data_IF_864412266116
#
_entry.id   IF_864412266116
#
_cell.length_a   1.000
_cell.length_b   1.000
_cell.length_c   1.000
_cell.angle_alpha   90.00
_cell.angle_beta   90.00
_cell.angle_gamma   90.00
#
_symmetry.space_group_name_H-M   'P 1'
#
loop_
_entity.id
_entity.type
_entity.pdbx_description
1 polymer ?
#
# COMPACT_ATOMS: atom_id res chain seq x y z
N UNK A 1 18.73 5.17 -16.98
CA UNK A 1 17.27 4.61 -16.74
C UNK A 1 16.67 5.33 -16.26
N UNK A 2 15.78 6.38 -16.97
CA UNK A 2 15.10 7.58 -16.79
C UNK A 2 13.27 7.03 -15.88
N UNK A 3 13.19 7.25 -14.84
CA UNK A 3 12.54 6.33 -13.99
C UNK A 3 11.45 7.94 -13.51
N UNK A 4 10.05 7.51 -13.69
CA UNK A 4 9.05 8.47 -13.01
C UNK A 4 8.82 8.01 -12.03
N UNK A 5 8.42 8.68 -10.85
CA UNK A 5 7.56 8.27 -9.69
C UNK A 5 6.73 9.56 -9.80
N UNK A 6 5.60 9.58 -9.35
CA UNK A 6 4.37 10.17 -9.15
C UNK A 6 3.36 9.88 -8.22
N UNK A 7 2.69 11.14 -7.87
CA UNK A 7 1.86 11.03 -6.76
C UNK A 7 0.68 11.62 -7.58
N UNK A 8 -0.45 11.29 -7.63
CA UNK A 8 -1.61 11.55 -7.72
C UNK A 8 -2.35 12.64 -6.60
N UNK A 9 -2.56 13.64 -6.79
CA UNK A 9 -3.43 14.39 -5.12
C UNK A 9 -4.84 13.75 -5.56
N UNK A 10 -5.24 12.64 -4.98
CA UNK A 10 -6.45 12.54 -4.70
C UNK A 10 -7.51 13.02 -4.08
N UNK A 11 -8.90 13.75 -4.31
CA UNK A 11 -9.54 13.77 -2.80
C UNK A 11 -10.34 12.72 -2.46
N UNK A 12 -10.97 12.68 -1.79
CA UNK A 12 -11.36 11.40 -0.48
C UNK A 12 -12.25 10.62 -1.38
N UNK A 13 -13.13 11.67 -2.23
CA UNK A 13 -13.70 11.18 -3.04
C UNK A 13 -13.60 10.20 -4.23
N UNK A 14 -12.68 10.19 -4.52
CA UNK A 14 -11.62 9.30 -5.68
C UNK A 14 -10.64 8.87 -5.55
N UNK A 15 -10.67 8.21 -4.20
CA UNK A 15 -9.48 7.06 -4.02
C UNK A 15 -9.78 5.72 -5.25
N UNK A 16 -10.88 6.01 -5.84
CA UNK A 16 -11.20 4.47 -6.81
C UNK A 16 -10.44 4.99 -8.18
N UNK A 17 -10.18 6.45 -8.53
CA UNK A 17 -9.19 6.40 -9.82
C UNK A 17 -7.71 6.29 -9.79
N UNK A 18 -7.19 5.58 -9.06
CA UNK A 18 -5.73 5.09 -9.89
C UNK A 18 -5.67 4.27 -10.72
N UNK A 19 -6.68 3.40 -10.84
CA UNK A 19 -6.72 2.78 -12.43
C UNK A 19 -6.76 3.34 -13.41
N UNK A 20 -7.40 4.17 -13.29
CA UNK A 20 -7.61 4.91 -15.11
C UNK A 20 -6.65 6.19 -14.85
N UNK A 21 -5.82 6.55 -14.14
CA UNK A 21 -4.48 7.16 -13.79
C UNK A 21 -3.20 6.47 -13.88
N UNK A 22 -3.27 5.36 -13.94
CA UNK A 22 -2.07 3.96 -14.05
C UNK A 22 -2.57 3.99 -15.86
N UNK A 23 -4.20 3.81 -16.14
CA UNK A 23 -3.87 3.89 -17.81
C UNK A 23 -3.97 4.97 -18.62
N UNK A 24 -3.42 6.31 -18.42
CA UNK A 24 -2.95 7.18 -18.60
C UNK A 24 -1.41 7.16 -18.86
N UNK A 25 -0.58 6.91 -17.76
CA UNK A 25 0.75 6.33 -17.93
C UNK A 25 1.02 5.33 -18.55
N UNK A 26 0.09 4.72 -18.75
CA UNK A 26 0.38 3.10 -19.68
C UNK A 26 0.22 3.95 -21.20
N UNK A 27 -0.06 4.62 -21.52
CA UNK A 27 -0.44 5.29 -23.23
C UNK A 27 1.13 6.01 -23.13
N UNK A 28 2.17 6.55 -22.68
CA UNK A 28 3.54 6.72 -22.70
C UNK A 28 4.39 5.32 -22.05
N UNK A 29 3.90 4.56 -21.51
CA UNK A 29 5.17 3.34 -21.43
C UNK A 29 4.40 2.33 -20.93
N UNK A 30 4.67 0.95 -21.21
CA UNK A 30 3.95 -0.05 -20.54
C UNK A 30 4.49 -0.68 -19.61
N UNK A 31 5.61 0.32 -18.88
CA UNK A 31 6.26 -0.18 -17.94
C UNK A 31 6.00 0.38 -16.87
N UNK A 32 5.32 0.29 -15.92
CA UNK A 32 4.33 1.29 -15.15
C UNK A 32 4.14 -0.08 -13.43
N UNK A 33 4.33 0.57 -12.22
CA UNK A 33 4.27 -0.32 -11.12
C UNK A 33 2.91 0.84 -10.54
N UNK A 34 1.95 0.25 -10.13
CA UNK A 34 1.16 0.90 -9.41
C UNK A 34 1.63 0.29 -7.77
N UNK A 35 1.53 1.91 -7.16
CA UNK A 35 1.99 2.48 -5.90
C UNK A 35 0.91 2.75 -5.08
N UNK A 36 -0.16 2.03 -4.40
CA UNK A 36 -1.35 2.29 -3.85
C UNK A 36 -1.15 3.20 -2.61
N UNK A 37 -1.70 3.88 -2.23
CA UNK A 37 -3.11 4.24 -2.32
C UNK A 37 -3.18 5.31 -3.39
N UNK A 38 -2.11 6.08 -3.77
CA UNK A 38 -2.09 7.44 -4.95
C UNK A 38 -0.82 7.38 -5.94
N UNK A 39 -0.45 6.16 -6.28
CA UNK A 39 0.95 6.64 -6.87
C UNK A 39 1.72 5.44 -7.72
N UNK A 40 2.65 5.93 -8.57
CA UNK A 40 3.25 4.65 -9.54
C UNK A 40 4.47 5.40 -9.58
N UNK A 41 5.28 4.25 -10.20
CA UNK A 41 6.56 4.16 -11.10
C UNK A 41 6.38 3.94 -12.52
N UNK A 42 7.07 4.57 -13.11
CA UNK A 42 6.96 4.55 -14.88
C UNK A 42 8.40 4.30 -15.06
N UNK A 43 8.70 3.69 -16.41
CA UNK A 43 9.86 3.64 -16.86
C UNK A 43 10.09 4.15 -18.19
N UNK A 44 10.69 5.61 -18.35
CA UNK A 44 10.14 6.27 -19.27
C UNK A 44 11.45 5.93 -20.66
N UNK A 45 12.45 4.92 -20.46
CA UNK A 45 13.70 4.62 -21.39
C UNK A 45 13.02 4.64 -22.54
N UNK A 46 12.03 3.76 -22.67
CA UNK A 46 11.29 3.93 -24.54
C UNK A 46 10.52 4.89 -24.75
N UNK A 47 9.80 5.52 -23.88
CA UNK A 47 9.34 6.69 -24.11
C UNK A 47 10.11 8.23 -24.28
N UNK A 48 11.33 8.24 -23.62
CA UNK A 48 12.12 9.23 -23.89
C UNK A 48 12.53 9.28 -25.51
N UNK A 49 12.94 8.32 -26.32
CA UNK A 49 12.88 7.77 -27.62
C UNK A 49 11.96 8.29 -28.44
N UNK A 50 10.90 7.61 -28.19
CA UNK A 50 9.51 7.69 -28.66
C UNK A 50 8.92 8.64 -28.91
N UNK A 51 8.76 9.66 -28.32
CA UNK A 51 8.46 11.30 -27.90
C UNK A 51 9.45 12.33 -28.59
N UNK A 52 10.55 11.54 -28.51
CA UNK A 52 11.33 12.42 -28.64
C UNK A 52 11.72 13.77 -27.93
N UNK A 53 11.50 13.74 -26.42
CA UNK A 53 11.10 14.51 -24.87
C UNK A 53 11.86 14.13 -23.96
N UNK A 54 12.46 15.05 -22.53
CA UNK A 54 13.48 14.73 -21.97
C UNK A 54 11.95 14.18 -20.89
N UNK A 55 12.51 13.39 -19.75
CA UNK A 55 11.42 13.24 -18.67
C UNK A 55 10.61 14.22 -17.98
N UNK A 56 11.61 15.66 -17.70
CA UNK A 56 10.88 16.28 -17.30
C UNK A 56 9.57 16.92 -18.13
N UNK A 57 9.46 17.08 -19.80
CA UNK A 57 8.66 17.36 -20.63
C UNK A 57 7.60 16.26 -20.88
N UNK A 58 7.97 15.40 -20.71
CA UNK A 58 7.03 13.83 -20.62
C UNK A 58 6.17 14.23 -19.19
N UNK A 59 6.72 13.99 -18.09
CA UNK A 59 6.26 14.48 -16.72
C UNK A 59 5.34 15.82 -16.61
N UNK A 60 5.38 16.84 -17.82
CA UNK A 60 4.14 17.94 -17.61
C UNK A 60 3.21 17.70 -18.36
N UNK A 61 3.77 16.91 -18.96
CA UNK A 61 2.84 16.32 -20.56
C UNK A 61 1.64 15.41 -19.56
N UNK A 62 2.27 14.56 -18.86
CA UNK A 62 1.47 13.71 -17.72
C UNK A 62 0.22 14.29 -16.96
N UNK A 63 1.05 15.48 -16.55
CA UNK A 63 0.18 16.14 -15.62
C UNK A 63 -0.63 16.99 -15.92
N UNK A 64 -0.60 17.64 -17.14
CA UNK A 64 -1.70 18.32 -18.02
C UNK A 64 -2.83 17.67 -18.29
N UNK A 65 -2.52 16.29 -18.52
CA UNK A 65 -3.81 15.36 -19.18
C UNK A 65 -4.07 14.93 -18.08
N UNK A 66 -3.37 14.69 -16.95
CA UNK A 66 -3.97 14.19 -15.15
C UNK A 66 -5.07 15.11 -14.99
N UNK A 67 -4.80 16.43 -15.38
CA UNK A 67 -5.80 17.15 -14.18
C UNK A 67 -6.50 17.89 -15.72
N UNK A 68 -6.86 17.37 -17.04
CA UNK A 68 -7.29 18.09 -17.84
C UNK A 68 -8.37 16.85 -18.14
N UNK A 69 -8.34 15.60 -17.69
CA UNK A 69 -8.90 14.44 -18.38
C UNK A 69 -9.81 13.60 -16.92
N UNK A 70 -8.64 14.43 -16.01
CA UNK A 70 -9.30 13.68 -14.42
C UNK A 70 -9.58 14.76 -13.54
N UNK A 71 -9.45 15.78 -13.69
CA UNK A 71 -9.14 17.07 -12.73
C UNK A 71 -8.44 16.62 -11.34
N UNK A 72 -7.32 15.81 -11.44
CA UNK A 72 -5.72 14.97 -10.56
C UNK A 72 -5.19 16.03 -10.76
N UNK A 73 -4.18 17.13 -9.95
CA UNK A 73 -2.83 17.39 -9.66
C UNK A 73 -2.01 16.27 -9.60
N UNK A 74 -0.36 16.42 -9.66
CA UNK A 74 0.55 15.10 -9.77
C UNK A 74 1.56 15.64 -8.79
N UNK A 75 2.13 15.59 -8.17
CA UNK A 75 3.49 15.47 -7.61
C UNK A 75 4.69 14.73 -8.16
N UNK A 76 5.24 14.79 -8.85
CA UNK A 76 6.46 14.19 -10.17
C UNK A 76 7.58 14.18 -9.62
N UNK A 77 8.72 12.84 -8.96
CA UNK A 77 9.77 13.07 -9.27
C UNK A 77 10.59 12.31 -10.12
N UNK A 78 11.84 12.59 -11.11
CA UNK A 78 12.30 11.91 -12.25
C UNK A 78 13.88 11.58 -11.47
N UNK A 79 14.24 10.19 -11.79
CA UNK A 79 15.75 10.13 -11.69
C UNK A 79 16.25 8.65 -12.42
N UNK A 80 17.48 8.71 -11.89
CA UNK A 80 18.08 7.42 -12.68
C UNK A 80 18.04 6.26 -11.64
N UNK A 81 16.73 5.60 -11.80
CA UNK A 81 16.54 4.54 -10.99
C UNK A 81 14.86 4.40 -10.00
N UNK A 82 14.05 3.65 -9.65
CA UNK A 82 13.14 4.01 -8.63
C UNK A 82 13.18 4.46 -7.44
N UNK A 83 14.72 4.03 -6.67
CA UNK A 83 15.41 5.11 -5.59
C UNK A 83 15.04 6.31 -5.46
N UNK A 84 15.75 6.69 -6.47
CA UNK A 84 16.03 8.41 -7.06
C UNK A 84 15.31 8.77 -7.00
N UNK A 85 14.26 8.10 -8.45
CA UNK A 85 12.87 8.78 -8.52
C UNK A 85 12.34 9.17 -7.57
N UNK A 86 11.80 8.11 -6.67
CA UNK A 86 11.17 8.38 -5.27
C UNK A 86 12.15 9.28 -4.17
N UNK A 87 13.34 9.48 -4.06
CA UNK A 87 13.75 10.66 -3.34
C UNK A 87 13.54 12.46 -3.83
N UNK A 88 13.47 12.01 -5.41
CA UNK A 88 13.36 13.10 -6.23
C UNK A 88 11.96 13.55 -5.63
N UNK A 89 10.86 12.62 -5.66
CA UNK A 89 9.51 13.16 -5.58
C UNK A 89 9.28 13.93 -4.09
N UNK A 90 10.15 12.93 -3.38
CA UNK A 90 9.99 13.71 -1.57
C UNK A 90 10.10 15.45 -1.36
N UNK A 91 11.58 15.88 -2.42
CA UNK A 91 11.68 17.02 -2.57
C UNK A 91 10.71 17.97 -3.45
N UNK A 92 10.04 17.11 -4.64
CA UNK A 92 9.03 17.63 -5.48
C UNK A 92 7.89 18.31 -4.84
N UNK A 93 7.06 19.34 -5.85
CA UNK A 93 6.21 20.11 -5.53
C UNK A 93 4.92 20.07 -6.39
N UNK A 94 3.89 20.55 -6.21
CA UNK A 94 2.72 20.32 -6.89
C UNK A 94 3.07 21.22 -8.09
N UNK A 95 2.89 21.26 -9.72
CA UNK A 95 3.06 21.58 -10.42
C UNK A 95 5.17 21.95 -11.01
N UNK A 96 5.83 21.59 -10.16
CA UNK A 96 7.06 21.41 -10.67
C UNK A 96 7.53 19.70 -10.66
N UNK A 97 8.14 19.28 -11.43
CA UNK A 97 9.00 17.83 -12.14
C UNK A 97 9.99 18.65 -11.08
N UNK A 98 10.81 17.41 -10.04
CA UNK A 98 12.18 17.71 -9.75
C UNK A 98 12.66 16.22 -10.34
N UNK A 99 13.73 16.55 -11.18
CA UNK A 99 14.64 15.65 -11.86
C UNK A 99 16.06 15.27 -11.29
N UNK A 100 16.84 14.68 -10.74
CA UNK A 100 17.98 13.85 -10.45
C UNK A 100 18.46 13.74 -11.87
N UNK A 101 19.73 14.85 -12.23
CA UNK A 101 20.67 14.63 -13.59
C UNK A 101 21.38 12.61 -13.25
N UNK A 102 21.50 12.29 -14.51
CA UNK A 102 22.66 11.47 -14.42
C UNK A 102 24.21 11.97 -14.43
N UNK A 103 24.98 10.92 -13.17
CA UNK A 103 25.66 11.85 -12.91
C UNK A 103 25.98 12.55 -11.59
N UNK A 104 24.42 12.91 -11.37
CA UNK A 104 24.07 14.14 -9.95
C UNK A 104 23.92 13.31 -9.09
N UNK A 105 23.65 12.10 -8.91
CA UNK A 105 23.09 10.88 -7.77
C UNK A 105 23.53 11.37 -6.43
N UNK A 106 25.08 11.02 -6.46
CA UNK A 106 25.88 11.13 -5.33
C UNK A 106 25.17 12.36 -4.24
N UNK A 107 25.93 13.83 -5.45
CA UNK A 107 25.71 15.43 -4.95
C UNK A 107 24.18 15.56 -4.53
N UNK A 108 23.05 15.03 -4.77
CA UNK A 108 21.55 15.44 -4.56
C UNK A 108 21.51 14.28 -3.21
N UNK A 109 22.09 12.87 -3.18
CA UNK A 109 21.82 12.52 -1.45
C UNK A 109 22.60 12.60 -0.36
N UNK A 110 23.80 13.21 -1.07
CA UNK A 110 24.54 13.32 0.21
C UNK A 110 24.27 13.92 1.83
N UNK A 111 23.72 15.27 1.45
CA UNK A 111 22.89 15.94 2.68
C UNK A 111 21.50 15.56 3.37
N UNK A 112 21.15 14.13 2.61
CA UNK A 112 19.85 13.89 2.79
C UNK A 112 19.82 12.76 4.22
N UNK A 113 18.75 13.15 5.44
CA UNK A 113 18.70 11.91 6.01
C UNK A 113 18.71 10.75 5.59
N UNK A 114 19.44 9.80 6.43
CA UNK A 114 19.03 8.06 6.03
C UNK A 114 17.84 7.80 6.11
N UNK A 115 17.20 8.09 7.15
CA UNK A 115 15.83 7.69 7.26
C UNK A 115 14.56 8.40 5.89
N UNK A 116 15.27 8.90 4.90
CA UNK A 116 14.14 9.34 3.78
C UNK A 116 14.26 7.94 2.77
N UNK A 117 15.86 7.68 2.51
CA UNK A 117 16.05 6.66 1.77
C UNK A 117 15.06 5.14 1.89
N UNK A 118 14.19 4.94 0.78
CA UNK A 118 13.40 3.31 0.51
C UNK A 118 13.84 2.66 0.51
N UNK A 119 13.30 1.71 1.63
CA UNK A 119 13.84 0.63 2.47
C UNK A 119 14.92 0.56 3.84
N UNK A 120 14.98 2.24 3.95
CA UNK A 120 15.31 1.96 5.74
C UNK A 120 14.26 2.17 6.44
N UNK A 121 13.84 1.19 7.13
CA UNK A 121 12.92 1.32 8.54
C UNK A 121 13.60 2.14 9.16
N UNK A 122 13.17 2.71 10.27
CA UNK A 122 12.35 3.49 11.35
C UNK A 122 14.00 2.77 12.41
N UNK A 123 13.75 1.68 12.83
CA UNK A 123 14.71 0.96 14.11
C UNK A 123 16.01 1.02 13.07
N UNK A 124 15.98 0.68 11.98
CA UNK A 124 17.38 0.81 10.98
C UNK A 124 17.85 2.09 11.01
N UNK A 125 17.39 2.91 10.51
CA UNK A 125 17.63 4.36 11.13
C UNK A 125 18.22 5.04 12.33
N UNK A 126 17.72 4.47 13.66
CA UNK A 126 17.76 4.86 14.83
C UNK A 126 19.26 4.39 15.38
N UNK A 127 19.49 2.91 15.06
CA UNK A 127 20.53 2.58 14.89
C UNK A 127 22.00 2.84 14.11
N UNK A 128 21.79 3.67 12.84
CA UNK A 128 22.51 4.49 11.92
C UNK A 128 22.69 5.66 12.81
N UNK A 129 21.81 6.34 13.17
CA UNK A 129 22.19 7.73 13.59
C UNK A 129 23.00 7.41 15.36
N UNK A 130 22.37 6.21 15.88
CA UNK A 130 23.48 6.14 17.21
C UNK A 130 24.55 6.23 17.01
N UNK A 131 25.39 5.44 15.66
CA UNK A 131 26.84 5.85 15.40
C UNK A 131 27.27 6.86 14.52
N UNK A 132 25.93 7.97 14.32
CA UNK A 132 26.83 8.90 13.69
C UNK A 132 26.57 9.12 12.37
N UNK A 133 25.73 8.53 11.61
CA UNK A 133 25.54 8.13 10.50
C UNK A 133 23.80 8.31 10.07
N UNK A 134 23.71 9.70 10.17
CA UNK A 134 22.55 10.31 10.38
C UNK A 134 22.09 10.64 8.93
N UNK A 135 23.40 10.77 8.11
CA UNK A 135 23.02 11.22 6.70
C UNK A 135 23.51 10.00 5.32
N UNK A 136 22.83 10.47 4.14
CA UNK A 136 23.18 9.55 3.23
C UNK A 136 25.13 9.51 2.69
N UNK A 137 25.37 10.77 2.75
CA UNK A 137 26.80 11.06 2.70
C UNK A 137 27.85 10.27 3.63
N UNK A 138 27.40 10.21 4.96
CA UNK A 138 28.14 10.10 6.17
C UNK A 138 27.97 8.35 5.61
N UNK A 139 26.76 7.87 5.73
CA UNK A 139 26.67 6.44 5.03
C UNK A 139 27.50 5.99 3.79
N UNK A 140 27.71 6.46 3.04
CA UNK A 140 28.41 6.57 1.46
C UNK A 140 29.74 6.67 1.86
N UNK A 141 30.58 7.28 3.04
CA UNK A 141 31.25 7.43 3.06
C UNK A 141 31.92 6.61 4.62
N UNK A 142 31.10 6.06 5.38
CA UNK A 142 31.50 4.49 6.17
C UNK A 142 32.20 2.86 5.31
N UNK A 143 32.96 2.45 5.78
CA UNK A 143 33.76 1.31 5.76
C UNK A 143 32.46 0.49 5.41
N UNK A 144 32.02 -0.13 4.78
CA UNK A 144 31.24 -1.07 4.13
C UNK A 144 30.92 -2.38 5.57
N UNK A 145 31.95 -2.88 6.09
CA UNK A 145 32.41 -4.04 7.17
C UNK A 145 31.66 -3.46 8.16
N UNK A 146 31.64 -2.11 8.30
CA UNK A 146 31.01 -1.39 9.65
C UNK A 146 29.52 -1.31 9.54
N UNK A 147 28.64 -1.11 7.71
CA UNK A 147 27.78 -1.02 8.03
C UNK A 147 26.97 -2.64 7.87
N UNK A 148 27.71 -3.56 7.41
CA UNK A 148 27.26 -4.69 7.44
C UNK A 148 27.59 -5.21 9.23
N UNK A 149 28.25 -4.85 10.05
CA UNK A 149 28.15 -5.28 11.61
C UNK A 149 27.10 -4.56 12.14
N UNK A 150 26.17 -3.26 11.48
CA UNK A 150 25.26 -2.73 12.06
C UNK A 150 23.88 -3.28 11.51
N UNK A 151 23.87 -3.44 10.77
CA UNK A 151 22.24 -3.59 9.96
C UNK A 151 22.33 -4.79 9.38
N UNK A 152 23.52 -6.04 9.13
CA UNK A 152 23.51 -7.17 8.42
C UNK A 152 24.33 -7.07 7.21
N UNK A 153 24.96 -8.19 6.86
CA UNK A 153 25.38 -8.32 5.59
C UNK A 153 24.76 -8.08 4.66
N UNK A 154 23.71 -8.46 4.09
CA UNK A 154 22.88 -8.10 2.68
C UNK A 154 21.94 -6.38 3.13
N UNK A 155 21.64 -6.40 4.06
CA UNK A 155 21.03 -4.96 4.19
C UNK A 155 22.27 -3.85 4.22
N UNK A 156 23.33 -4.06 5.17
CA UNK A 156 24.26 -3.40 4.60
C UNK A 156 25.10 -3.00 3.24
N UNK A 157 25.40 -3.81 2.90
CA UNK A 157 25.50 -4.01 1.41
C UNK A 157 24.47 -2.61 0.64
N UNK A 158 23.31 -3.42 0.45
CA UNK A 158 22.54 -2.54 -0.15
C UNK A 158 22.39 -1.11 0.15
N UNK A 159 22.37 -0.56 1.23
CA UNK A 159 22.52 0.35 2.07
C UNK A 159 23.48 1.25 1.46
N UNK A 160 24.89 0.29 1.58
CA UNK A 160 25.93 1.60 0.99
C UNK A 160 25.88 1.67 -0.38
N UNK A 161 25.08 0.85 -1.39
CA UNK A 161 25.04 0.98 -2.90
C UNK A 161 24.59 2.46 -2.64
N UNK A 162 23.15 2.09 -2.52
CA UNK A 162 22.21 3.60 -2.43
C UNK A 162 22.50 4.20 -2.04
N UNK A 163 23.11 4.44 -0.85
CA UNK A 163 23.81 5.51 -0.46
C UNK A 163 24.99 6.20 -1.20
N UNK A 164 25.68 5.65 -2.39
CA UNK A 164 26.35 5.69 -3.20
C UNK A 164 25.69 6.32 -4.67
N UNK A 165 24.32 6.36 -5.02
CA UNK A 165 23.47 6.09 -5.84
C UNK A 165 23.52 5.34 -6.80
N UNK A 166 23.80 4.16 -6.41
CA UNK A 166 23.77 2.82 -7.27
C UNK A 166 22.09 2.26 -6.74
N UNK A 167 21.38 2.27 -7.51
CA UNK A 167 20.10 1.47 -7.57
C UNK A 167 19.90 0.51 -8.53
N UNK A 168 20.08 -0.26 -8.04
CA UNK A 168 19.73 -2.05 -9.13
C UNK A 168 18.16 -2.37 -9.05
N UNK A 169 17.08 -1.23 -8.37
CA UNK A 169 15.63 -1.77 -8.13
C UNK A 169 15.22 -1.50 -10.05
N UNK A 170 14.54 -2.29 -10.42
CA UNK A 170 13.54 -2.17 -11.64
C UNK A 170 12.45 -1.47 -11.77
N UNK A 171 11.52 -1.60 -12.10
CA UNK A 171 9.98 -1.05 -12.26
C UNK A 171 9.31 -2.27 -12.68
N UNK A 172 8.13 -3.03 -11.69
CA UNK A 172 7.91 -4.16 -12.35
C UNK A 172 6.64 -3.96 -12.45
N UNK A 173 6.24 -4.07 -13.73
CA UNK A 173 5.00 -4.02 -13.60
C UNK A 173 3.84 -4.49 -13.34
N UNK A 174 2.64 -4.13 -12.63
CA UNK A 174 1.75 -5.38 -12.00
C UNK A 174 0.56 -3.97 -12.00
N UNK A 175 -0.66 -4.78 -11.34
CA UNK A 175 -1.64 -4.51 -11.53
C UNK A 175 -2.11 -3.83 -10.10
N UNK A 176 -2.98 -2.60 -10.34
CA UNK A 176 -3.50 -1.98 -9.01
C UNK A 176 -3.96 -3.40 -7.93
N UNK A 177 -2.98 -3.58 -7.40
CA UNK A 177 -3.19 -4.13 -5.97
C UNK A 177 -4.06 -3.20 -5.02
N UNK A 178 -4.95 -3.05 -5.16
CA UNK A 178 -6.14 -2.91 -4.27
C UNK A 178 -5.74 -3.45 -2.86
N UNK A 179 -5.59 -3.09 -1.99
CA UNK A 179 -6.07 -3.59 -1.16
C UNK A 179 -6.83 -3.13 -0.43
N UNK A 180 -7.82 -3.69 0.02
CA UNK A 180 -9.27 -3.18 1.24
C UNK A 180 -8.47 -3.17 2.46
N UNK A 181 -9.01 -1.87 3.26
CA UNK A 181 -8.92 -2.30 4.59
C UNK A 181 -10.29 -1.81 5.15
N UNK A 182 -10.50 -2.29 6.79
CA UNK A 182 -11.24 -1.90 7.49
C UNK A 182 -10.31 -1.35 8.97
N UNK A 183 -10.41 -0.60 9.02
CA UNK A 183 -9.81 0.02 10.98
C UNK A 183 -11.37 -0.15 11.71
N UNK A 184 -11.24 -0.37 12.95
CA UNK A 184 -11.59 0.01 13.80
C UNK A 184 -11.42 0.32 15.24
N UNK A 185 -11.58 1.33 15.71
CA UNK A 185 -10.80 2.34 16.14
C UNK A 185 -12.01 1.96 17.38
N UNK A 186 -11.02 1.97 18.91
CA UNK A 186 -11.88 2.00 20.36
C UNK A 186 -12.06 3.36 20.55
N UNK A 187 -12.99 4.13 21.25
CA UNK A 187 -12.79 5.51 21.61
C UNK A 187 -11.93 5.06 23.27
N UNK A 188 -12.28 4.03 23.47
CA UNK A 188 -10.77 4.02 24.97
C UNK A 188 -9.75 2.72 24.59
N UNK A 189 -8.98 2.20 25.08
CA UNK A 189 -8.58 1.21 25.09
C UNK A 189 -8.84 -0.09 25.75
N UNK A 190 -9.21 -0.40 24.87
CA UNK A 190 -10.40 -1.86 24.91
C UNK A 190 -9.81 -3.22 25.69
N UNK A 191 -10.17 -3.87 26.30
CA UNK A 191 -9.56 -5.85 27.57
C UNK A 191 -10.41 -6.54 26.98
N UNK A 192 -11.94 -5.88 26.69
CA UNK A 192 -13.13 -7.27 26.48
C UNK A 192 -12.83 -7.85 25.07
N UNK A 193 -12.25 -8.79 24.97
CA UNK A 193 -12.01 -10.15 24.06
C UNK A 193 -13.71 -9.80 23.57
N UNK A 194 -14.97 -10.02 23.24
CA UNK A 194 -16.02 -10.01 22.78
C UNK A 194 -16.45 -8.74 22.28
N UNK A 195 -15.91 -7.20 23.23
CA UNK A 195 -15.71 -6.35 21.87
C UNK A 195 -14.82 -6.24 21.04
N UNK A 196 -13.67 -6.97 21.15
CA UNK A 196 -13.00 -6.79 20.02
C UNK A 196 -13.39 -7.84 18.69
N UNK A 197 -14.17 -8.55 19.14
CA UNK A 197 -14.79 -10.13 17.97
C UNK A 197 -15.60 -9.41 17.69
N UNK A 198 -16.82 -8.22 18.20
CA UNK A 198 -17.49 -7.42 17.21
C UNK A 198 -16.97 -6.06 16.42
N UNK A 199 -16.10 -5.56 17.20
CA UNK A 199 -15.21 -5.31 15.95
C UNK A 199 -14.83 -5.88 14.70
N UNK A 200 -14.00 -6.23 14.94
CA UNK A 200 -13.70 -7.82 13.85
C UNK A 200 -14.66 -8.50 12.83
N UNK A 201 -15.96 -8.81 13.76
CA UNK A 201 -17.07 -8.87 12.64
C UNK A 201 -17.88 -7.70 11.64
N UNK A 202 -17.38 -6.14 12.64
CA UNK A 202 -17.72 -5.30 11.39
C UNK A 202 -16.87 -4.61 10.62
N UNK A 203 -15.92 -5.05 11.09
CA UNK A 203 -14.89 -4.93 9.81
C UNK A 203 -14.80 -5.75 8.91
N UNK A 204 -14.59 -6.91 8.50
CA UNK A 204 -15.16 -8.21 8.19
C UNK A 204 -16.61 -7.62 7.20
N UNK A 205 -17.24 -7.61 7.55
CA UNK A 205 -18.80 -7.63 6.94
C UNK A 205 -18.72 -6.11 6.10
N UNK A 206 -18.14 -4.93 6.36
CA UNK A 206 -17.68 -3.92 5.28
C UNK A 206 -16.48 -3.75 4.45
N UNK A 207 -15.81 -5.24 4.65
CA UNK A 207 -14.83 -5.39 4.15
C UNK A 207 -15.34 -6.39 2.57
N UNK A 208 -15.88 -7.29 3.19
CA UNK A 208 -17.04 -8.05 2.50
C UNK A 208 -17.29 -7.63 1.28
N UNK A 209 -18.84 -6.22 2.18
CA UNK A 209 -19.92 -6.06 1.22
C UNK A 209 -18.71 -4.55 0.32
N UNK A 210 -17.77 -4.11 0.60
CA UNK A 210 -16.52 -3.27 -0.54
C UNK A 210 -16.23 -4.20 -1.32
N UNK A 211 -15.78 -5.16 -1.31
CA UNK A 211 -15.41 -6.49 -2.07
C UNK A 211 -16.46 -6.99 -2.86
N UNK A 212 -17.24 -7.02 -2.39
CA UNK A 212 -18.11 -7.54 -3.77
C UNK A 212 -19.09 -6.27 -4.49
N UNK A 213 -19.11 -5.09 -3.75
CA UNK A 213 -19.30 -3.72 -4.38
C UNK A 213 -18.16 -3.56 -5.61
N UNK A 214 -17.17 -4.40 -5.78
CA UNK A 214 -16.06 -3.73 -6.47
C UNK A 214 -16.08 -5.20 -7.23
N UNK A 215 -16.84 -5.98 -7.10
CA UNK A 215 -16.85 -7.51 -7.96
C UNK A 215 -15.29 -7.71 -7.93
N UNK A 216 -14.79 -7.77 -6.58
CA UNK A 216 -13.00 -8.46 -5.85
C UNK A 216 -13.16 -9.83 -5.17
N UNK A 217 -12.79 -10.49 -5.33
CA UNK A 217 -12.64 -11.46 -3.86
C UNK A 217 -10.97 -11.49 -3.76
N UNK A 218 -10.72 -11.84 -2.25
CA UNK A 218 -9.22 -11.70 -1.60
C UNK A 218 -8.76 -13.20 -1.76
N UNK A 219 -7.60 -13.09 -1.68
CA UNK A 219 -6.63 -14.16 -1.73
C UNK A 219 -5.89 -14.49 -0.25
N UNK A 220 -5.65 -13.11 0.61
CA UNK A 220 -5.25 -12.88 1.55
C UNK A 220 -5.44 -11.80 2.46
N UNK A 221 -5.94 -12.09 3.60
CA UNK A 221 -6.35 -11.08 4.82
C UNK A 221 -5.42 -11.10 5.79
N UNK A 222 -4.96 -10.07 6.46
CA UNK A 222 -4.39 -9.31 6.85
C UNK A 222 -4.71 -8.43 8.58
N UNK A 223 -4.52 -9.16 9.83
CA UNK A 223 -5.40 -8.24 10.92
C UNK A 223 -4.17 -7.60 11.79
N UNK A 224 -3.88 -6.37 11.99
CA UNK A 224 -3.38 -5.42 12.39
C UNK A 224 -3.89 -5.14 13.98
N UNK A 225 -3.12 -5.36 14.97
CA UNK A 225 -3.90 -5.22 16.16
C UNK A 225 -2.70 -4.18 16.72
N UNK A 226 -3.60 -2.55 17.00
CA UNK A 226 -2.23 -1.18 17.44
C UNK A 226 -3.23 -1.48 18.89
N UNK A 227 -1.85 -1.27 20.14
CA UNK A 227 -2.12 -1.56 21.32
C UNK A 227 -2.02 -0.18 21.79
N UNK A 228 -2.08 0.02 23.47
CA UNK A 228 -2.19 1.27 23.95
C UNK A 228 -0.92 2.32 23.93
N UNK A 229 0.22 0.99 24.13
CA UNK A 229 1.46 1.78 24.23
C UNK A 229 1.53 2.14 22.58
N UNK A 230 0.99 2.24 21.77
CA UNK A 230 1.66 2.64 20.05
C UNK A 230 1.68 1.38 19.87
N UNK A 231 2.43 0.31 20.13
CA UNK A 231 3.23 -0.84 18.85
C UNK A 231 1.95 -1.68 18.58
N UNK A 232 2.22 -2.34 17.61
CA UNK A 232 1.18 -2.55 16.73
C UNK A 232 2.13 -4.61 16.43
N UNK A 233 0.89 -5.26 16.52
CA UNK A 233 1.03 -7.11 15.77
C UNK A 233 0.22 -6.97 14.65
N UNK A 234 1.15 -7.20 13.33
CA UNK A 234 0.27 -7.69 12.66
C UNK A 234 0.40 -9.11 11.93
N UNK A 235 -0.49 -10.03 11.50
CA UNK A 235 -0.76 -11.22 11.15
C UNK A 235 -1.48 -11.69 9.87
N UNK A 236 -1.04 -12.40 8.92
CA UNK A 236 -1.62 -12.57 7.57
C UNK A 236 -2.07 -13.92 7.65
N UNK A 237 -3.10 -14.34 7.17
CA UNK A 237 -3.26 -15.56 6.22
C UNK A 237 -3.57 -15.65 4.95
N UNK A 238 -3.11 -16.28 4.30
CA UNK A 238 -3.53 -16.74 2.65
C UNK A 238 -4.89 -17.97 3.13
N UNK A 239 -6.11 -17.41 2.36
CA UNK A 239 -7.24 -18.39 2.42
C UNK A 239 -6.52 -19.55 1.01
N UNK A 240 -7.22 -20.41 1.22
CA UNK A 240 -7.03 -21.83 0.36
C UNK A 240 -7.91 -21.23 -0.65
N UNK A 241 -8.95 -20.53 -1.09
CA UNK A 241 -9.98 -20.15 -1.48
C UNK A 241 -10.44 -18.49 -1.90
N UNK A 242 -10.12 -17.65 -2.53
CA UNK A 242 -10.38 -16.33 -2.56
C UNK A 242 -11.41 -15.87 -2.60
N UNK A 243 -11.73 -15.50 -1.36
CA UNK A 243 -13.15 -15.06 -1.52
C UNK A 243 -13.72 -13.96 -0.76
N UNK A 244 -14.78 -13.44 -1.07
CA UNK A 244 -15.72 -11.90 -0.94
C UNK A 244 -17.02 -11.96 0.20
N UNK A 245 -16.39 -13.70 0.63
CA UNK A 245 -17.95 -14.18 1.69
C UNK A 245 -17.33 -13.17 3.51
N UNK A 246 -18.31 -12.87 3.82
CA UNK A 246 -18.05 -11.98 4.98
C UNK A 246 -18.25 -13.19 6.50
N UNK A 247 -18.81 -13.89 6.06
CA UNK A 247 -18.33 -14.79 6.75
C UNK A 247 -17.21 -15.64 7.03
N UNK A 248 -16.73 -15.67 6.24
CA UNK A 248 -15.56 -16.64 5.83
C UNK A 248 -14.01 -15.64 5.95
N UNK A 249 -14.46 -14.76 6.24
CA UNK A 249 -13.58 -13.20 6.22
C UNK A 249 -13.71 -13.23 7.86
N UNK A 250 -14.67 -13.18 8.39
CA UNK A 250 -14.89 -13.15 9.76
C UNK A 250 -14.14 -14.49 10.88
N UNK A 251 -14.61 -15.38 9.87
CA UNK A 251 -14.04 -16.94 11.16
C UNK A 251 -12.37 -16.78 10.91
N UNK A 252 -11.87 -15.96 9.24
CA UNK A 252 -10.45 -16.00 9.22
C UNK A 252 -9.96 -15.03 10.22
N UNK A 253 -10.81 -13.94 10.61
CA UNK A 253 -10.25 -12.52 11.12
C UNK A 253 -10.14 -13.10 12.96
N UNK A 254 -11.35 -13.95 13.11
CA UNK A 254 -11.14 -14.71 14.73
C UNK A 254 -10.04 -15.74 14.78
N UNK A 255 -9.52 -16.41 13.69
CA UNK A 255 -8.22 -17.25 13.80
C UNK A 255 -7.23 -16.25 14.05
N UNK A 256 -7.16 -15.43 13.03
CA UNK A 256 -5.86 -14.83 13.42
C UNK A 256 -5.80 -14.01 14.64
N UNK A 257 -7.11 -13.09 14.86
CA UNK A 257 -6.79 -12.57 16.58
C UNK A 257 -6.78 -13.76 17.70
N UNK A 258 -7.14 -15.00 17.54
CA UNK A 258 -6.91 -16.17 18.78
C UNK A 258 -4.84 -16.34 18.55
N UNK A 259 -4.46 -16.48 16.86
CA UNK A 259 -3.33 -17.01 16.85
C UNK A 259 -2.48 -15.97 17.89
N UNK A 260 -2.97 -14.35 17.92
CA UNK A 260 -1.78 -14.39 18.70
C UNK A 260 -1.92 -13.90 20.62
N UNK A 261 -2.74 -14.68 20.80
CA UNK A 261 -3.06 -15.03 22.19
C UNK A 261 -2.54 -13.67 23.16
N UNK A 262 -3.24 -12.54 22.97
CA UNK A 262 -3.40 -11.81 23.60
C UNK A 262 -3.75 -11.84 25.02
N UNK A 263 -2.76 -12.07 25.96
CA UNK A 263 -2.86 -11.98 27.13
C UNK A 263 -3.13 -10.57 27.96
N UNK A 264 -4.58 -10.36 28.18
CA UNK A 264 -5.10 -8.67 28.80
C UNK A 264 -3.93 -7.43 28.21
N UNK A 265 -4.16 -7.71 26.88
CA UNK A 265 -3.56 -6.60 25.91
C UNK A 265 -4.61 -5.69 26.37
N UNK A 266 -3.90 -4.32 26.63
CA UNK A 266 -5.04 -3.33 25.94
C UNK A 266 -4.99 -3.19 24.36
N UNK A 267 -6.52 -2.88 23.98
CA UNK A 267 -6.13 -2.93 22.20
C UNK A 267 -7.27 -1.10 22.09
N UNK A 268 -6.21 -0.46 21.28
CA UNK A 268 -6.72 0.91 20.64
C UNK A 268 -7.18 0.80 19.54
N UNK A 269 -6.67 -0.14 18.49
CA UNK A 269 -7.30 -0.45 17.18
C UNK A 269 -7.34 -1.73 16.73
N UNK A 270 -8.33 -2.31 15.77
CA UNK A 270 -8.03 -3.22 14.69
C UNK A 270 -8.14 -3.02 13.60
N UNK A 271 -7.75 -3.41 12.55
CA UNK A 271 -7.76 -3.21 11.34
C UNK A 271 -7.77 -4.48 10.88
N UNK A 272 -8.22 -4.48 9.83
CA UNK A 272 -8.48 -5.96 8.64
C UNK A 272 -7.88 -5.10 7.57
N UNK A 273 -7.24 -5.89 6.29
CA UNK A 273 -6.86 -5.61 5.35
C UNK A 273 -6.91 -6.75 4.39
N UNK A 274 -7.74 -6.97 3.18
CA UNK A 274 -7.38 -7.73 2.17
C UNK A 274 -6.83 -7.39 0.97
N UNK A 275 -5.90 -8.42 0.84
CA UNK A 275 -4.94 -8.16 0.14
C UNK A 275 -5.15 -9.03 -1.08
N UNK A 276 -4.26 -9.47 -2.20
CA UNK A 276 -3.87 -10.48 -3.62
C UNK A 276 -5.62 -10.20 -3.91
N UNK A 277 -5.93 -9.05 -4.21
CA UNK A 277 -7.44 -9.08 -5.03
C UNK A 277 -7.69 -9.83 -6.56
N UNK A 278 -7.94 -10.23 -6.82
CA UNK A 278 -8.79 -11.06 -8.07
C UNK A 278 -10.15 -10.61 -8.29
N UNK A 279 -10.67 -10.38 -10.16
CA UNK A 279 -11.54 -10.56 -10.13
C UNK A 279 -12.50 -11.73 -9.81
N UNK A 280 -13.61 -11.50 -9.24
CA UNK A 280 -14.48 -12.46 -8.57
C UNK A 280 -14.86 -13.78 -9.90
N UNK A 281 -14.94 -13.03 -10.95
CA UNK A 281 -15.12 -14.27 -12.15
C UNK A 281 -14.26 -15.07 -12.94
N UNK A 282 -12.74 -14.88 -12.15
CA UNK A 282 -11.38 -15.11 -12.10
C UNK A 282 -11.74 -16.15 -11.04
N UNK A 283 -11.89 -16.59 -9.95
CA UNK A 283 -11.77 -16.96 -8.45
C UNK A 283 -12.62 -18.93 -9.09
N UNK A 284 -11.14 -19.47 -8.73
CA UNK A 284 -12.03 -20.86 -8.17
C UNK A 284 -12.74 -20.85 -6.84
N UNK A 285 -13.74 -21.07 -7.20
CA UNK A 285 -15.09 -21.18 -5.59
C UNK A 285 -15.13 -22.88 -5.33
N UNK A 286 -14.91 -23.19 -4.80
CA UNK A 286 -15.18 -24.81 -4.62
C UNK A 286 -16.66 -24.99 -4.28
N UNK A 287 -17.30 -25.16 -5.29
CA UNK A 287 -19.10 -25.71 -5.01
C UNK A 287 -19.58 -26.46 -3.25
N UNK A 288 -19.80 -26.07 -3.16
CA UNK A 288 -19.63 -26.94 -1.58
C UNK A 288 -21.46 -27.03 -1.32
N UNK A 289 -21.79 -28.50 -0.92
CA UNK A 289 -23.16 -28.54 -0.96
C UNK A 289 -23.73 -28.05 0.51
N UNK A 290 -23.07 -27.34 0.70
CA UNK A 290 -23.53 -26.80 2.53
C UNK A 290 -25.14 -26.15 2.35
N UNK A 291 -26.08 -26.31 2.35
CA UNK A 291 -27.14 -25.44 2.40
C UNK A 291 -27.14 -24.50 3.36
N UNK A 292 -26.59 -24.14 4.74
CA UNK A 292 -26.57 -23.06 5.29
C UNK A 292 -25.50 -22.27 4.41
N UNK A 293 -24.46 -22.73 4.09
CA UNK A 293 -23.60 -21.57 3.68
C UNK A 293 -24.57 -21.05 2.59
N UNK A 294 -24.99 -21.82 1.33
CA UNK A 294 -25.39 -21.02 0.23
C UNK A 294 -26.48 -19.94 0.72
N UNK A 295 -27.72 -20.10 1.58
CA UNK A 295 -28.08 -19.42 2.39
C UNK A 295 -27.62 -18.13 2.71
N UNK A 296 -26.47 -18.37 3.55
CA UNK A 296 -26.08 -17.03 4.23
C UNK A 296 -25.28 -16.12 2.66
N UNK A 297 -25.11 -16.72 1.90
CA UNK A 297 -24.36 -15.67 0.53
C UNK A 297 -25.43 -15.30 0.16
N UNK A 298 -26.90 -15.90 -0.38
CA UNK A 298 -28.14 -15.10 -0.69
C UNK A 298 -28.66 -14.23 0.38
N UNK A 299 -28.36 -14.37 1.35
CA UNK A 299 -28.54 -13.58 2.84
C UNK A 299 -27.69 -12.38 2.26
N UNK A 300 -26.31 -12.53 2.17
CA UNK A 300 -25.26 -11.32 1.80
C UNK A 300 -25.50 -10.48 0.48
N UNK A 301 -26.01 -11.29 -0.57
CA UNK A 301 -26.57 -10.36 -1.45
C UNK A 301 -28.13 -9.41 -1.54
N UNK A 302 -28.75 -9.92 -0.74
CA UNK A 302 -30.24 -9.09 -0.31
C UNK A 302 -29.84 -8.07 0.79
N UNK A 303 -28.82 -8.02 1.80
CA UNK A 303 -28.19 -7.63 2.58
C UNK A 303 -27.61 -6.60 1.84
N UNK A 304 -26.37 -6.41 0.95
CA UNK A 304 -26.09 -5.74 0.16
C UNK A 304 -26.58 -4.63 -0.65
N UNK A 305 -27.86 -5.16 -1.54
CA UNK A 305 -29.12 -4.36 -2.03
C UNK A 305 -29.53 -3.98 -1.18
N UNK A 306 -29.80 -4.30 -0.09
CA UNK A 306 -30.62 -3.09 1.26
C UNK A 306 -29.64 -1.59 1.39
N UNK A 307 -28.52 -2.32 1.44
CA UNK A 307 -27.32 -1.23 2.10
C UNK A 307 -27.00 -0.39 0.95
N UNK A 308 -27.35 -0.97 -0.26
CA UNK A 308 -26.91 0.08 -1.56
C UNK A 308 -27.86 0.96 -1.70
N UNK A 309 -29.25 0.93 -1.35
CA UNK A 309 -30.36 1.31 -1.48
C UNK A 309 -31.06 2.12 -0.13
N UNK A 310 -30.63 1.96 1.03
CA UNK A 310 -31.45 2.06 2.08
C UNK A 310 -30.05 2.91 3.04
N UNK A 311 -28.76 2.67 2.25
CA UNK A 311 -27.57 3.21 3.24
C UNK A 311 -26.79 1.98 4.39
N UNK A 312 -25.87 2.30 4.95
CA UNK A 312 -25.13 1.11 5.25
C UNK A 312 -25.79 0.50 6.35
N UNK A 313 -26.61 1.29 7.03
CA UNK A 313 -27.19 0.88 8.80
C UNK A 313 -28.55 -0.02 8.19
N UNK A 314 -28.83 -0.09 6.93
CA UNK A 314 -30.52 -0.53 6.84
C UNK A 314 -30.39 -2.26 7.10
N UNK A 315 -29.10 -3.08 6.87
CA UNK A 315 -28.61 -3.76 7.27
C UNK A 315 -27.86 -4.30 8.16
N UNK A 316 -27.48 -5.18 9.73
CA UNK A 316 -26.57 -5.29 10.15
C UNK A 316 -26.79 -6.46 10.76
N UNK A 317 -25.38 -7.23 11.32
CA UNK A 317 -25.67 -8.55 12.36
C UNK A 317 -26.15 -8.53 13.29
N UNK A 318 -27.23 -8.61 13.81
CA UNK A 318 -27.76 -8.67 15.26
C UNK A 318 -26.91 -8.28 16.35
N UNK A 319 -25.81 -9.32 16.44
CA UNK A 319 -24.63 -8.99 17.16
C UNK A 319 -23.82 -7.65 17.38
N UNK A 320 -24.56 -6.42 16.05
CA UNK A 320 -24.11 -5.46 16.09
C UNK A 320 -25.26 -4.30 16.64
N UNK A 321 -26.49 -4.54 16.96
CA UNK A 321 -27.23 -4.08 17.05
C UNK A 321 -27.74 -3.94 18.59
N UNK A 322 -26.58 -2.92 19.29
CA UNK A 322 -26.62 -2.69 20.69
C UNK A 322 -26.13 -1.17 20.66
#
# INVERSE_FOLDING_TARGET
MTILCVRFQLPPTREAALPELLGLLEEFTPVVEALPPDGALADLRGAERYFGRDAVELASVIRVRALALYGVDCVIGAGPGPMLARMALRDARPGLTRAVPGGGERAFLDGKPVAALPGVGTATARTLCEYGLDTLGRVAAAPLSTLQRLVGAKAGRELHEKAQGVDRGRVVPNGVSRSLAADRPFDRDELDPDRHRRALLSAAGDLGARLRAVDKVCRTLTLTVRYADRSATTRSRTLSEPTAHSAALTRTAYDLYEALGLQRARVRSLALRAESLTPAEHASHQLTFDPVDEKVRRIEEVADRARAKFGPRAVMPGSLAA
#
